data_IF_576298363780
#
_entry.id   IF_576298363780
#
_cell.length_a   1.000
_cell.length_b   1.000
_cell.length_c   1.000
_cell.angle_alpha   90.00
_cell.angle_beta   90.00
_cell.angle_gamma   90.00
#
_symmetry.space_group_name_H-M   'P 1'
#
loop_
_entity.id
_entity.type
_entity.pdbx_description
1 polymer ?
#
# COMPACT_ATOMS: atom_id res chain seq x y z
N UNK A 1 11.54 -18.36 1.06
CA UNK A 1 10.93 -17.24 0.39
C UNK A 1 12.18 -16.25 0.84
N UNK A 2 13.01 -16.03 -0.04
CA UNK A 2 13.97 -14.82 -0.06
C UNK A 2 13.52 -13.73 -0.19
N UNK A 3 13.64 -12.73 0.35
CA UNK A 3 13.27 -11.14 0.47
C UNK A 3 13.31 -10.71 -1.00
N UNK A 4 12.81 -10.01 -1.45
CA UNK A 4 12.81 -8.72 -2.89
C UNK A 4 14.45 -7.93 -2.66
N UNK A 5 15.35 -7.64 -3.79
CA UNK A 5 16.18 -6.91 -3.94
C UNK A 5 15.60 -5.75 -3.56
N UNK A 6 16.29 -4.71 -2.51
CA UNK A 6 16.16 -3.49 -2.56
C UNK A 6 16.28 -2.22 -3.77
N UNK A 7 16.82 -2.81 -4.29
CA UNK A 7 16.95 -2.32 -5.67
C UNK A 7 16.09 -2.38 -6.60
N UNK A 8 14.84 -3.82 -6.93
CA UNK A 8 14.05 -3.95 -7.66
C UNK A 8 12.92 -3.65 -6.94
N UNK A 9 12.79 -3.26 -5.70
CA UNK A 9 11.87 -2.69 -4.60
C UNK A 9 11.56 -1.00 -5.15
N UNK A 10 12.81 -0.36 -5.39
CA UNK A 10 12.58 1.04 -5.96
C UNK A 10 12.28 1.42 -7.23
N UNK A 11 12.55 0.06 -7.78
CA UNK A 11 11.65 0.47 -9.72
C UNK A 11 10.44 -0.14 -9.79
N UNK A 12 9.76 -0.97 -8.41
CA UNK A 12 8.15 -1.34 -8.05
C UNK A 12 7.60 -1.19 -8.88
N UNK A 13 7.32 0.17 -8.51
CA UNK A 13 5.86 1.45 -8.57
C UNK A 13 6.20 1.81 -10.37
N UNK A 14 7.18 1.80 -10.69
CA UNK A 14 7.52 2.15 -12.86
C UNK A 14 6.79 1.13 -12.55
N UNK A 15 7.66 -0.31 -12.97
CA UNK A 15 6.55 -1.26 -13.25
C UNK A 15 5.73 -1.56 -13.13
N UNK A 16 4.97 -1.34 -12.18
CA UNK A 16 3.36 -1.69 -11.76
C UNK A 16 2.78 -0.09 -10.96
N UNK A 17 2.65 0.89 -12.01
CA UNK A 17 2.53 1.91 -11.22
C UNK A 17 0.55 1.64 -11.13
N UNK A 18 0.08 2.60 -10.39
CA UNK A 18 -1.34 2.49 -9.36
C UNK A 18 -2.34 2.40 -11.03
N UNK A 19 -3.66 1.82 -11.21
CA UNK A 19 -4.67 1.72 -11.86
C UNK A 19 -6.13 1.88 -11.38
N UNK A 20 -6.88 1.08 -12.65
CA UNK A 20 -8.30 1.10 -11.95
C UNK A 20 -9.06 0.32 -10.92
N UNK A 21 -7.83 -0.90 -10.55
CA UNK A 21 -7.85 -1.81 -9.64
C UNK A 21 -7.86 -0.50 -7.90
N UNK A 22 -6.54 0.60 -8.11
CA UNK A 22 -6.25 1.30 -6.53
C UNK A 22 -7.82 2.08 -7.13
N UNK A 23 -7.97 2.38 -8.12
CA UNK A 23 -9.21 3.19 -7.60
C UNK A 23 -10.66 2.57 -7.35
N UNK A 24 -10.87 1.58 -8.01
CA UNK A 24 -11.72 0.49 -7.34
C UNK A 24 -11.98 0.56 -5.90
N UNK A 25 -10.78 0.23 -4.89
CA UNK A 25 -10.62 0.05 -3.99
C UNK A 25 -10.96 1.46 -2.95
N UNK A 26 -10.08 2.29 -3.70
CA UNK A 26 -10.73 3.54 -2.89
C UNK A 26 -11.87 4.32 -3.19
N UNK A 27 -12.72 3.78 -4.11
CA UNK A 27 -13.91 4.42 -4.15
C UNK A 27 -14.99 3.70 -3.45
N UNK A 28 -14.51 2.09 -3.62
CA UNK A 28 -15.26 0.95 -2.10
C UNK A 28 -15.00 1.83 -0.57
N UNK A 29 -13.88 2.33 -0.82
CA UNK A 29 -13.14 2.54 1.51
C UNK A 29 -14.02 3.63 1.71
N UNK A 30 -14.47 4.90 0.23
CA UNK A 30 -15.04 6.27 0.59
C UNK A 30 -16.99 5.86 0.73
N UNK A 31 -17.19 5.11 -0.25
CA UNK A 31 -18.75 4.66 -0.08
C UNK A 31 -19.38 4.15 1.19
N UNK A 32 -18.20 2.97 2.34
CA UNK A 32 -18.94 2.68 2.59
C UNK A 32 -17.89 3.34 4.33
N UNK A 33 -17.55 4.74 3.67
CA UNK A 33 -17.42 5.31 5.22
C UNK A 33 -16.12 4.35 5.92
N UNK A 34 -14.93 3.30 5.37
CA UNK A 34 -14.20 2.58 6.16
C UNK A 34 -13.78 3.18 7.19
N UNK A 35 -13.75 2.92 8.22
CA UNK A 35 -12.49 4.13 9.34
C UNK A 35 -11.95 2.99 10.08
N UNK A 36 -11.38 1.55 9.91
CA UNK A 36 -10.63 0.48 9.92
C UNK A 36 -10.52 0.16 8.67
N UNK A 37 -9.43 -0.38 7.87
CA UNK A 37 -8.35 -0.92 6.89
C UNK A 37 -7.00 -1.42 6.82
N UNK A 38 -7.37 -2.95 6.48
CA UNK A 38 -6.44 -4.21 6.39
C UNK A 38 -5.92 -4.28 5.11
N UNK A 39 -4.62 -4.28 4.65
CA UNK A 39 -3.91 -4.16 3.36
C UNK A 39 -2.82 -5.20 3.75
N UNK A 40 -3.70 -6.61 3.01
CA UNK A 40 -2.61 -7.84 3.50
C UNK A 40 -1.89 -7.74 1.81
N UNK A 41 -0.58 -8.17 2.15
CA UNK A 41 0.41 -8.13 0.79
C UNK A 41 0.61 -6.37 0.28
N UNK A 42 1.02 -5.54 1.30
CA UNK A 42 1.12 -4.33 0.75
C UNK A 42 2.27 -3.74 -0.40
N UNK A 43 2.68 -4.45 -0.63
CA UNK A 43 3.86 -4.09 -1.30
C UNK A 43 4.61 -3.06 -0.76
N UNK A 44 4.89 -2.05 -1.55
CA UNK A 44 6.03 -0.76 -1.85
C UNK A 44 4.32 0.41 -0.74
N UNK A 45 3.21 -0.05 -0.39
CA UNK A 45 2.64 0.52 0.60
C UNK A 45 1.53 1.69 -0.87
N UNK A 46 1.61 1.41 -1.59
CA UNK A 46 1.23 2.69 -3.01
C UNK A 46 -0.37 2.97 -2.37
N UNK A 47 -1.40 1.68 -3.02
CA UNK A 47 -2.58 1.53 -2.12
C UNK A 47 -2.78 2.15 -0.60
N UNK A 48 -2.38 0.71 0.11
CA UNK A 48 -2.38 1.32 1.58
C UNK A 48 -2.16 2.91 1.76
N UNK A 49 -1.28 3.77 1.10
CA UNK A 49 -1.12 5.32 1.73
C UNK A 49 -1.81 6.12 1.18
N UNK A 50 -2.81 5.71 -0.15
CA UNK A 50 -4.03 6.34 -0.69
C UNK A 50 -5.20 6.25 0.17
N UNK A 51 -5.46 5.26 1.02
CA UNK A 51 -6.37 5.09 1.57
C UNK A 51 -6.59 6.35 2.62
N UNK A 52 -5.32 6.81 3.44
CA UNK A 52 -5.70 7.98 4.20
C UNK A 52 -5.89 9.01 4.42
N UNK A 53 -6.95 9.46 5.22
CA UNK A 53 -7.46 10.66 5.79
C UNK A 53 -8.15 10.36 6.97
N UNK A 54 -8.59 11.58 7.24
CA UNK A 54 -9.20 12.14 8.68
C UNK A 54 -10.10 11.28 9.15
N UNK A 55 -9.72 10.87 10.53
CA UNK A 55 -11.07 9.27 11.26
C UNK A 55 -10.54 8.17 10.53
N UNK A 56 -9.88 7.77 9.37
CA UNK A 56 -9.61 6.32 8.89
C UNK A 56 -8.61 5.88 9.60
N UNK A 57 -8.33 4.85 10.07
CA UNK A 57 -6.91 4.04 10.23
C UNK A 57 -6.71 3.19 9.35
N UNK A 58 -5.39 2.96 8.88
CA UNK A 58 -4.95 2.03 8.18
C UNK A 58 -3.83 1.38 8.15
N UNK A 59 -3.77 0.17 7.89
CA UNK A 59 -2.38 -0.75 8.22
C UNK A 59 -2.38 -1.57 7.29
N UNK A 60 -1.10 -1.59 7.01
CA UNK A 60 -0.48 -2.35 5.68
C UNK A 60 0.16 -3.62 6.05
N UNK A 61 0.28 -4.83 5.59
CA UNK A 61 0.97 -6.03 6.15
C UNK A 61 1.56 -6.48 4.84
N UNK A 62 3.03 -6.85 4.79
CA UNK A 62 3.65 -7.36 3.82
C UNK A 62 4.87 -8.63 4.32
N UNK A 63 4.73 -9.55 3.58
CA UNK A 63 6.43 -10.98 4.08
C UNK A 63 7.46 -10.07 4.21
N UNK A 64 7.86 -9.11 3.07
CA UNK A 64 9.02 -8.99 2.98
C UNK A 64 9.54 -7.74 3.71
N UNK A 65 10.67 -7.67 4.31
CA UNK A 65 11.30 -6.54 4.88
C UNK A 65 11.16 -5.46 4.28
N UNK A 66 11.88 -5.79 2.84
CA UNK A 66 12.66 -4.48 2.29
C UNK A 66 10.90 -3.92 1.37
N UNK A 67 9.90 -4.55 1.55
CA UNK A 67 8.84 -3.66 0.83
C UNK A 67 8.10 -2.77 1.82
N UNK A 68 8.31 -3.45 3.22
CA UNK A 68 7.79 -2.30 4.36
C UNK A 68 8.97 -1.29 4.61
N UNK A 69 10.11 -1.49 4.38
CA UNK A 69 11.07 -0.41 4.54
C UNK A 69 10.75 1.04 3.91
N UNK A 70 10.04 0.17 2.47
CA UNK A 70 9.83 1.30 1.49
C UNK A 70 8.71 1.78 1.51
N UNK A 71 7.43 1.39 2.20
CA UNK A 71 6.36 1.23 2.48
C UNK A 71 6.26 2.15 3.27
N UNK A 72 7.44 2.30 4.38
CA UNK A 72 7.59 2.93 5.80
C UNK A 72 8.07 4.24 5.49
N UNK A 73 8.99 4.52 4.23
CA UNK A 73 8.89 5.99 4.16
C UNK A 73 7.97 6.74 3.52
N UNK A 74 6.98 6.26 2.58
CA UNK A 74 5.59 6.79 1.92
C UNK A 74 4.82 6.89 3.02
N UNK A 75 4.64 6.51 4.19
CA UNK A 75 3.75 6.60 5.22
C UNK A 75 4.27 7.95 6.08
N UNK A 76 5.24 8.14 6.40
CA UNK A 76 5.94 8.94 6.70
C UNK A 76 5.83 10.57 6.11
#
# INVERSE_FOLDING_TARGET
>A
MDDYDARLVELYDTDNPGGPDHDFYRQVADEIDARTILDLGCGTGMLTASFARAGRRVVGIDPSPNMLAYATKRAN
#
